data_IF_604433349250
#
_entry.id   IF_604433349250
#
_cell.length_a   1.000
_cell.length_b   1.000
_cell.length_c   1.000
_cell.angle_alpha   90.00
_cell.angle_beta   90.00
_cell.angle_gamma   90.00
#
_symmetry.space_group_name_H-M   'P 1'
#
loop_
_entity.id
_entity.type
_entity.pdbx_description
1 polymer ?
#
# COMPACT_ATOMS: atom_id res chain seq x y z
N UNK A 1 -19.30 21.83 -13.30
CA UNK A 1 -18.10 21.90 -13.59
C UNK A 1 -17.44 23.53 -14.19
N UNK A 2 -16.54 24.27 -13.91
CA UNK A 2 -15.83 25.14 -14.27
C UNK A 2 -15.14 24.99 -15.61
N UNK A 3 -14.65 25.98 -16.44
CA UNK A 3 -14.02 26.24 -17.74
C UNK A 3 -12.78 25.64 -17.23
N UNK A 4 -12.05 26.54 -15.93
CA UNK A 4 -10.84 25.89 -15.34
C UNK A 4 -10.19 24.40 -14.84
N UNK A 5 -11.82 23.31 -14.42
CA UNK A 5 -11.87 22.25 -13.97
C UNK A 5 -11.49 21.41 -15.05
N UNK A 6 -12.30 21.85 -16.26
CA UNK A 6 -12.22 20.84 -17.60
C UNK A 6 -10.80 21.24 -18.15
N UNK A 7 -10.07 22.31 -18.42
CA UNK A 7 -8.90 22.43 -18.43
C UNK A 7 -7.75 21.53 -17.77
N UNK A 8 -7.70 21.80 -16.78
CA UNK A 8 -7.02 21.31 -15.78
C UNK A 8 -6.92 19.59 -15.81
N UNK A 9 -8.34 19.45 -15.60
CA UNK A 9 -8.64 17.42 -15.89
C UNK A 9 -8.31 17.07 -17.16
N UNK A 10 -8.99 18.02 -18.56
CA UNK A 10 -8.24 17.37 -19.09
C UNK A 10 -6.52 16.98 -19.71
N UNK A 11 -5.66 17.94 -18.90
CA UNK A 11 -4.62 17.79 -18.86
C UNK A 11 -4.03 16.57 -17.81
N UNK A 12 -4.38 16.82 -16.74
CA UNK A 12 -4.24 15.76 -15.73
C UNK A 12 -5.02 14.30 -16.54
N UNK A 13 -5.49 14.13 -17.16
CA UNK A 13 -5.77 12.70 -18.08
C UNK A 13 -5.13 12.33 -18.80
N UNK A 14 -3.62 13.24 -19.39
CA UNK A 14 -3.13 13.04 -20.39
C UNK A 14 -1.60 12.35 -20.01
N UNK A 15 -1.67 12.52 -18.07
CA UNK A 15 -0.28 11.96 -17.62
C UNK A 15 0.16 10.93 -17.90
N UNK A 16 0.91 10.16 -17.80
CA UNK A 16 1.61 8.96 -17.03
C UNK A 16 1.33 9.22 -15.93
N UNK A 17 1.26 8.35 -14.87
CA UNK A 17 1.58 8.22 -13.55
C UNK A 17 2.51 7.17 -13.54
N UNK A 18 2.84 7.26 -12.20
CA UNK A 18 4.05 6.10 -11.41
C UNK A 18 2.90 5.72 -9.87
N UNK A 19 2.91 4.83 -10.21
CA UNK A 19 1.99 3.71 -8.69
C UNK A 19 2.73 3.88 -7.73
N UNK A 20 2.32 4.20 -6.64
CA UNK A 20 3.79 4.53 -6.07
C UNK A 20 3.49 3.02 -4.82
N UNK A 21 2.58 2.06 -4.63
CA UNK A 21 2.04 1.04 -4.20
C UNK A 21 1.39 0.53 -4.93
N UNK A 22 1.35 -0.87 -4.75
CA UNK A 22 0.45 -1.92 -5.45
C UNK A 22 0.87 -3.88 -4.43
N UNK A 23 -0.40 -4.18 -4.31
CA UNK A 23 -0.63 -5.37 -4.13
C UNK A 23 -1.02 -6.71 -4.77
N UNK A 24 -1.11 -6.58 -6.58
CA UNK A 24 -1.49 -7.11 -7.48
C UNK A 24 -0.62 -8.37 -7.29
N UNK A 25 -0.95 -9.14 -7.85
CA UNK A 25 0.11 -10.97 -8.22
C UNK A 25 1.54 -10.18 -9.14
N UNK A 26 2.54 -10.68 -8.99
CA UNK A 26 3.69 -10.27 -9.43
C UNK A 26 3.87 -10.49 -10.87
N UNK A 27 2.72 -11.46 -11.70
CA UNK A 27 2.33 -11.93 -12.75
C UNK A 27 0.87 -12.26 -13.11
N UNK A 28 0.69 -11.65 -14.40
CA UNK A 28 -0.68 -12.17 -14.62
C UNK A 28 -1.38 -13.24 -14.34
N UNK A 29 -0.73 -14.64 -15.17
CA UNK A 29 -0.80 -15.67 -14.58
C UNK A 29 -1.37 -16.21 -13.49
N UNK A 30 -0.49 -15.52 -12.86
CA UNK A 30 -0.35 -15.70 -11.25
C UNK A 30 -2.01 -15.49 -10.30
N UNK A 31 -2.52 -14.63 -11.32
CA UNK A 31 -4.28 -13.81 -10.79
C UNK A 31 -5.24 -15.14 -10.74
N UNK A 32 -5.53 -15.26 -9.41
CA UNK A 32 -6.34 -16.61 -9.25
C UNK A 32 -7.93 -16.80 -9.99
N UNK A 33 -8.07 -18.03 -10.46
CA UNK A 33 -8.64 -18.26 -12.00
C UNK A 33 -10.07 -18.71 -11.24
N UNK A 34 -10.08 -19.44 -10.36
CA UNK A 34 -10.87 -19.58 -9.25
C UNK A 34 -11.69 -18.47 -8.74
N UNK A 35 -12.38 -18.03 -9.45
CA UNK A 35 -13.30 -16.57 -8.75
C UNK A 35 -14.12 -15.91 -9.36
N UNK A 36 -15.17 -15.20 -8.97
CA UNK A 36 -16.22 -14.48 -9.76
C UNK A 36 -16.07 -12.96 -9.23
N UNK A 37 -16.81 -12.35 -10.03
CA UNK A 37 -16.88 -10.78 -9.75
C UNK A 37 -16.73 -10.34 -7.97
N UNK A 38 -17.95 -11.54 -7.07
CA UNK A 38 -17.90 -11.01 -5.44
C UNK A 38 -16.92 -11.21 -5.40
N UNK A 39 -16.28 -12.41 -5.74
CA UNK A 39 -15.20 -13.00 -4.54
C UNK A 39 -14.64 -12.97 -4.88
N UNK A 40 -13.43 -11.68 -6.33
CA UNK A 40 -12.49 -10.70 -6.60
C UNK A 40 -12.50 -9.39 -5.61
N UNK A 41 -13.99 -8.80 -6.15
CA UNK A 41 -14.08 -7.67 -5.74
C UNK A 41 -14.49 -6.81 -4.38
N UNK A 42 -14.74 -8.26 -3.51
CA UNK A 42 -14.49 -8.02 -1.96
C UNK A 42 -13.79 -8.59 -1.38
N UNK A 43 -12.38 -9.38 -1.93
CA UNK A 43 -11.27 -9.73 -1.19
C UNK A 43 -10.72 -8.28 -0.32
N UNK A 44 -10.67 -7.33 -0.73
CA UNK A 44 -10.22 -6.19 -0.32
C UNK A 44 -11.25 -4.74 0.45
N UNK A 45 -10.62 -3.83 0.13
CA UNK A 45 -11.55 -2.50 1.01
C UNK A 45 -12.77 -2.30 1.23
N UNK A 46 -13.93 -2.87 0.30
CA UNK A 46 -15.02 -2.54 0.23
C UNK A 46 -15.99 -3.52 0.99
N UNK A 47 -15.53 -4.84 0.82
CA UNK A 47 -15.49 -5.69 2.31
C UNK A 47 -15.76 -5.24 3.89
N UNK A 48 -14.54 -4.54 4.28
CA UNK A 48 -14.66 -3.83 5.52
C UNK A 48 -15.73 -2.75 5.68
N UNK A 49 -16.18 -2.09 4.68
CA UNK A 49 -17.55 -1.07 4.60
C UNK A 49 -18.63 -2.34 4.51
N UNK A 50 -19.10 -3.13 4.18
CA UNK A 50 -19.99 -3.96 4.13
C UNK A 50 -20.13 -4.74 5.74
N UNK A 51 -18.90 -5.08 6.21
CA UNK A 51 -19.27 -5.28 7.41
C UNK A 51 -19.05 -4.18 8.78
N UNK A 52 -18.80 -3.18 8.21
CA UNK A 52 -18.60 -2.02 9.21
C UNK A 52 -19.92 -1.40 9.25
N UNK A 53 -21.04 -1.63 8.10
CA UNK A 53 -22.03 -1.54 7.92
C UNK A 53 -23.23 -2.91 8.29
N UNK A 54 -22.85 -3.93 9.14
CA UNK A 54 -23.40 -4.89 9.56
C UNK A 54 -23.24 -6.08 9.36
N UNK A 55 -22.67 -6.42 8.01
CA UNK A 55 -22.48 -8.02 7.55
C UNK A 55 -21.61 -8.93 8.09
N UNK A 56 -22.27 -9.82 9.40
CA UNK A 56 -21.58 -10.45 10.01
C UNK A 56 -20.16 -11.58 9.39
N UNK A 57 -19.74 -11.65 10.11
CA UNK A 57 -18.31 -12.24 9.01
C UNK A 57 -18.85 -13.54 8.41
N UNK A 58 -20.09 -14.55 9.41
CA UNK A 58 -20.09 -15.58 8.95
C UNK A 58 -20.82 -15.68 7.91
N UNK A 59 -21.96 -14.38 7.38
CA UNK A 59 -22.74 -13.98 6.38
C UNK A 59 -21.63 -13.48 5.08
N UNK A 60 -20.51 -13.26 5.10
CA UNK A 60 -18.98 -12.83 4.31
C UNK A 60 -18.38 -13.62 4.04
N UNK A 61 -18.17 -14.66 4.50
CA UNK A 61 -17.60 -15.96 3.71
C UNK A 61 -18.33 -16.38 2.71
N UNK A 62 -19.97 -16.65 3.20
CA UNK A 62 -21.52 -17.00 1.89
C UNK A 62 -21.17 -16.45 0.78
N UNK A 63 -20.82 -14.86 0.92
CA UNK A 63 -21.31 -13.76 -0.38
C UNK A 63 -19.87 -14.30 -1.30
N UNK A 64 -18.84 -14.54 -0.31
CA UNK A 64 -17.02 -14.73 -1.39
C UNK A 64 -17.39 -15.93 -1.45
N UNK A 65 -18.14 -17.32 -1.40
CA UNK A 65 -18.13 -18.42 -1.71
C UNK A 65 -19.02 -18.87 -3.13
N UNK A 66 -17.53 -18.42 -3.92
CA UNK A 66 -18.36 -18.46 -5.79
C UNK A 66 -18.66 -19.91 -5.69
N UNK A 67 -18.85 -21.32 -4.53
CA UNK A 67 -19.78 -22.67 -5.27
C UNK A 67 -21.10 -22.17 -5.11
N UNK A 68 -22.14 -21.05 -4.65
CA UNK A 68 -22.76 -20.34 -4.43
C UNK A 68 -23.29 -19.65 -5.73
N UNK A 69 -24.73 -20.00 -5.71
CA UNK A 69 -24.85 -19.12 -6.82
C UNK A 69 -24.55 -17.84 -6.63
N UNK A 70 -25.02 -16.71 -7.56
CA UNK A 70 -24.33 -15.33 -7.67
C UNK A 70 -25.44 -14.37 -7.33
N UNK A 71 -26.62 -14.49 -7.89
CA UNK A 71 -27.57 -13.90 -7.30
C UNK A 71 -28.00 -14.13 -5.76
N UNK A 72 -27.91 -15.23 -5.61
CA UNK A 72 -28.26 -15.55 -3.67
C UNK A 72 -27.20 -14.93 -3.04
N UNK A 73 -26.21 -15.14 -3.70
CA UNK A 73 -24.47 -14.02 -2.72
C UNK A 73 -24.65 -12.59 -2.95
N UNK A 74 -25.19 -12.23 -3.54
CA UNK A 74 -25.71 -10.78 -4.37
C UNK A 74 -26.44 -10.27 -3.22
N UNK A 75 -28.16 -11.09 -3.06
CA UNK A 75 -28.80 -10.98 -1.89
C UNK A 75 -28.22 -10.50 -0.58
N UNK A 76 -27.38 -11.47 -0.63
CA UNK A 76 -26.81 -11.06 1.20
C UNK A 76 -25.99 -10.17 1.56
N UNK A 77 -25.17 -9.52 0.04
CA UNK A 77 -24.23 -8.48 0.15
C UNK A 77 -25.39 -6.79 0.22
N UNK A 78 -26.10 -7.11 -0.78
CA UNK A 78 -26.88 -6.00 -1.41
C UNK A 78 -27.35 -5.05 -0.03
N UNK A 79 -27.54 -5.22 0.75
CA UNK A 79 -27.88 -4.34 1.70
C UNK A 79 -27.04 -3.33 2.73
N UNK A 80 -25.94 -3.97 2.60
CA UNK A 80 -24.95 -3.46 3.19
C UNK A 80 -23.95 -2.45 1.98
N UNK A 81 -23.78 -3.47 0.57
CA UNK A 81 -23.71 -2.39 -0.45
C UNK A 81 -23.91 -1.14 -0.18
N UNK A 82 -25.66 -1.35 -0.56
CA UNK A 82 -25.70 -0.09 -0.49
C UNK A 82 -26.08 0.81 0.60
N UNK A 83 -25.94 0.43 1.98
CA UNK A 83 -25.48 1.42 2.81
C UNK A 83 -24.19 2.22 2.84
N UNK A 84 -23.22 1.18 1.58
CA UNK A 84 -22.06 2.05 1.40
C UNK A 84 -21.54 2.46 0.52
N UNK A 85 -22.67 2.61 -0.67
CA UNK A 85 -22.25 2.85 -1.63
C UNK A 85 -22.24 4.27 -2.14
N UNK A 86 -21.95 5.48 -1.25
CA UNK A 86 -21.46 6.00 -1.33
C UNK A 86 -20.03 6.65 -1.21
N UNK A 87 -19.15 5.48 -0.17
CA UNK A 87 -18.02 5.39 0.40
C UNK A 87 -16.87 5.73 -1.13
N UNK A 88 -16.23 5.89 -0.71
CA UNK A 88 -14.75 6.08 -1.83
C UNK A 88 -14.70 4.68 -2.16
N UNK A 89 -14.50 3.59 -1.57
CA UNK A 89 -14.27 2.09 -2.42
C UNK A 89 -15.57 1.57 -3.03
N UNK A 90 -16.86 1.94 -2.59
CA UNK A 90 -17.95 1.51 -3.73
C UNK A 90 -17.80 2.29 -4.96
N UNK A 91 -17.55 3.58 -4.61
CA UNK A 91 -17.56 4.84 -5.99
C UNK A 91 -16.31 3.97 -6.51
N UNK A 92 -15.45 4.04 -6.20
CA UNK A 92 -14.20 3.32 -7.17
C UNK A 92 -14.73 2.04 -7.89
N UNK A 93 -15.29 0.79 -7.33
CA UNK A 93 -15.82 0.00 -7.97
C UNK A 93 -16.75 0.06 -8.89
N UNK A 94 -17.79 1.25 -8.94
CA UNK A 94 -18.63 1.22 -9.86
C UNK A 94 -17.92 1.80 -10.71
N UNK A 95 -17.12 3.05 -11.07
CA UNK A 95 -16.44 3.44 -11.65
C UNK A 95 -15.53 2.02 -12.53
N UNK A 96 -14.74 1.40 -12.11
CA UNK A 96 -14.17 0.34 -12.99
C UNK A 96 -15.39 -0.40 -13.12
N UNK A 97 -16.85 -0.63 -12.85
CA UNK A 97 -17.67 -1.07 -13.88
C UNK A 97 -17.48 -0.65 -15.06
N UNK A 98 -18.14 0.71 -14.72
CA UNK A 98 -18.52 1.82 -16.13
C UNK A 98 -17.75 1.59 -16.64
N UNK A 99 -16.01 1.53 -16.57
CA UNK A 99 -15.07 2.31 -17.67
C UNK A 99 -14.41 0.95 -18.12
N UNK A 100 -14.54 0.15 -17.50
CA UNK A 100 -13.81 -1.51 -18.09
C UNK A 100 -15.24 -2.24 -18.77
N UNK A 101 -16.64 -2.08 -18.50
CA UNK A 101 -16.93 -3.00 -18.64
C UNK A 101 -18.72 -2.20 -19.63
N UNK A 102 -18.33 -0.78 -19.22
CA UNK A 102 -19.56 -0.59 -20.35
C UNK A 102 -20.85 -1.01 -19.09
N UNK A 103 -20.78 -1.13 -18.07
CA UNK A 103 -22.02 -1.28 -16.67
C UNK A 103 -21.88 -0.30 -16.00
N UNK A 104 -23.06 0.34 -16.27
CA UNK A 104 -23.31 1.71 -15.47
C UNK A 104 -22.96 1.55 -14.05
N UNK A 105 -23.41 0.56 -12.91
CA UNK A 105 -23.00 0.52 -11.82
C UNK A 105 -23.17 -1.05 -11.41
N UNK A 106 -22.79 -1.34 -10.11
CA UNK A 106 -23.05 -2.86 -10.04
C UNK A 106 -24.25 -2.59 -8.74
N UNK A 107 -25.34 -3.75 -9.31
CA UNK A 107 -26.35 -3.64 -8.35
C UNK A 107 -27.31 -4.89 -9.16
N UNK A 108 -28.79 -5.55 -8.23
CA UNK A 108 -29.39 -6.82 -8.48
C UNK A 108 -29.76 -6.96 -10.72
N UNK A 109 -29.76 -5.67 -11.20
CA UNK A 109 -30.22 -5.85 -12.52
C UNK A 109 -29.06 -6.22 -13.34
N UNK A 110 -27.25 -5.53 -12.83
CA UNK A 110 -26.05 -5.86 -13.71
C UNK A 110 -25.55 -6.83 -13.44
N UNK A 111 -25.83 -7.49 -12.12
CA UNK A 111 -24.32 -8.39 -11.39
C UNK A 111 -24.14 -9.30 -12.06
N UNK A 112 -25.03 -9.89 -13.19
CA UNK A 112 -24.63 -11.12 -13.81
C UNK A 112 -24.36 -10.99 -14.87
N UNK A 113 -24.48 -9.57 -15.91
CA UNK A 113 -24.08 -9.03 -17.22
C UNK A 113 -22.87 -8.89 -17.06
N UNK A 114 -22.10 -8.53 -15.06
CA UNK A 114 -21.15 -8.05 -15.23
C UNK A 114 -20.45 -8.93 -15.13
N UNK A 115 -20.76 -9.86 -14.30
CA UNK A 115 -19.90 -10.88 -14.11
C UNK A 115 -19.86 -12.06 -15.42
N UNK A 116 -20.46 -11.81 -16.34
CA UNK A 116 -20.21 -12.62 -17.33
C UNK A 116 -19.02 -11.94 -18.35
N UNK A 117 -18.84 -10.73 -18.24
CA UNK A 117 -18.04 -9.81 -18.48
C UNK A 117 -16.44 -9.84 -18.37
N UNK A 118 -16.89 -9.80 -16.41
CA UNK A 118 -15.44 -10.11 -15.37
C UNK A 118 -14.61 -11.50 -16.18
N UNK A 119 -15.35 -12.76 -16.31
CA UNK A 119 -14.97 -13.82 -16.70
C UNK A 119 -14.18 -13.59 -17.99
N UNK A 120 -14.38 -12.71 -18.79
CA UNK A 120 -13.92 -12.52 -19.68
C UNK A 120 -12.17 -11.37 -19.28
N UNK A 121 -12.07 -11.00 -18.30
CA UNK A 121 -11.11 -10.35 -18.08
C UNK A 121 -9.93 -11.38 -17.37
N UNK A 122 -10.52 -12.42 -16.98
CA UNK A 122 -9.31 -13.84 -16.74
C UNK A 122 -8.29 -14.41 -17.44
N UNK A 123 -8.75 -13.70 -19.12
CA UNK A 123 -8.31 -14.32 -19.83
C UNK A 123 -6.74 -13.23 -19.57
N UNK A 124 -5.50 -13.78 -20.67
CA UNK A 124 -4.06 -12.76 -20.51
C UNK A 124 -4.44 -11.26 -21.29
N UNK A 125 -4.12 -10.19 -21.10
CA UNK A 125 -3.94 -9.01 -21.71
C UNK A 125 -4.83 -7.84 -20.52
N UNK A 126 -5.05 -8.66 -20.07
CA UNK A 126 -5.86 -7.82 -18.83
C UNK A 126 -5.37 -6.88 -17.89
N UNK A 127 -4.31 -7.08 -17.87
CA UNK A 127 -3.45 -6.25 -16.86
C UNK A 127 -2.91 -4.92 -17.63
N UNK A 128 -2.23 -5.13 -18.59
CA UNK A 128 -1.78 -4.43 -19.63
C UNK A 128 -2.65 -3.24 -20.01
N UNK A 129 -4.33 -3.69 -20.49
CA UNK A 129 -5.58 -2.71 -20.63
C UNK A 129 -5.81 -2.22 -19.72
N UNK A 130 -5.75 -2.50 -18.21
CA UNK A 130 -6.01 -1.71 -16.98
C UNK A 130 -4.65 -1.09 -16.60
N UNK A 131 -3.58 -0.93 -16.48
CA UNK A 131 -2.80 -0.30 -16.28
C UNK A 131 -1.76 0.38 -17.14
N UNK A 132 -1.46 0.10 -18.17
CA UNK A 132 -1.32 0.56 -19.20
C UNK A 132 -1.61 1.68 -20.03
N UNK A 133 -3.28 0.85 -21.04
CA UNK A 133 -3.99 1.17 -21.76
C UNK A 133 -4.92 2.62 -21.10
N UNK A 134 -5.54 1.67 -20.34
CA UNK A 134 -6.31 2.77 -19.76
C UNK A 134 -6.17 3.78 -18.54
N UNK A 135 -5.00 2.83 -17.69
CA UNK A 135 -4.63 4.29 -16.19
C UNK A 135 -3.16 4.92 -16.73
N UNK A 136 -2.74 4.24 -17.95
CA UNK A 136 -1.32 5.13 -18.21
C UNK A 136 -0.37 5.09 -17.00
N UNK A 137 -0.21 4.04 -16.01
CA UNK A 137 0.35 3.90 -15.40
C UNK A 137 1.52 3.01 -16.11
N UNK A 138 2.93 4.11 -15.77
CA UNK A 138 4.52 3.53 -16.07
C UNK A 138 4.94 2.56 -15.67
N UNK A 139 4.86 2.58 -14.36
CA UNK A 139 4.97 1.21 -13.40
C UNK A 139 4.43 1.57 -11.78
N UNK A 140 4.20 0.49 -11.49
CA UNK A 140 3.55 0.03 -9.99
C UNK A 140 4.67 -0.48 -9.36
N UNK A 141 5.09 0.11 -8.38
CA UNK A 141 5.67 -0.52 -6.66
C UNK A 141 4.96 -1.48 -6.05
N UNK A 142 5.54 -2.79 -6.76
CA UNK A 142 5.15 -3.51 -6.16
C UNK A 142 5.23 -4.70 -4.77
N UNK A 143 4.67 -4.73 -4.28
CA UNK A 143 5.01 -5.42 -2.54
C UNK A 143 3.34 -6.66 -2.67
N UNK A 144 4.18 -7.45 -3.18
CA UNK A 144 3.42 -9.03 -3.63
C UNK A 144 3.04 -9.94 -2.03
N UNK A 145 2.46 -10.23 -1.99
CA UNK A 145 1.65 -11.15 -0.48
C UNK A 145 1.44 -12.36 -1.04
N UNK A 146 2.30 -13.38 -1.52
CA UNK A 146 2.31 -14.51 -2.08
C UNK A 146 1.82 -14.95 -1.07
N UNK A 147 0.87 -16.43 -1.05
CA UNK A 147 0.42 -17.36 -0.13
C UNK A 147 0.94 -18.83 -0.73
N UNK A 148 1.38 -19.49 0.12
CA UNK A 148 2.22 -21.16 0.28
C UNK A 148 1.13 -21.55 1.18
N UNK A 149 0.60 -22.61 1.11
CA UNK A 149 -0.09 -23.18 1.64
C UNK A 149 -0.98 -22.33 2.31
N UNK A 150 -1.52 -21.56 2.31
CA UNK A 150 -2.35 -20.24 3.07
C UNK A 150 -1.30 -19.45 4.09
N UNK A 151 0.04 -19.68 4.31
CA UNK A 151 0.88 -18.65 5.15
C UNK A 151 1.08 -17.97 3.93
N UNK A 152 1.04 -16.08 4.57
CA UNK A 152 1.88 -15.32 3.78
C UNK A 152 3.62 -15.79 3.68
N UNK A 153 4.10 -15.77 2.75
CA UNK A 153 5.60 -16.07 2.36
C UNK A 153 6.27 -14.39 1.96
N UNK A 154 7.40 -14.05 2.72
CA UNK A 154 8.12 -13.19 1.82
C UNK A 154 9.27 -13.50 1.86
N UNK A 155 9.94 -13.30 0.48
CA UNK A 155 11.02 -14.07 -0.05
C UNK A 155 12.26 -12.89 -0.46
N UNK A 156 13.72 -12.80 -0.73
CA UNK A 156 14.18 -11.87 -1.21
C UNK A 156 14.99 -12.05 -2.85
N UNK A 157 13.82 -12.95 -3.32
CA UNK A 157 14.57 -13.22 -4.53
C UNK A 157 13.28 -12.29 -5.81
N UNK A 158 12.56 -12.08 -5.22
CA UNK A 158 11.45 -11.13 -5.47
C UNK A 158 11.77 -10.94 -6.97
N UNK A 159 10.36 -11.82 -7.58
CA UNK A 159 10.31 -11.74 -9.10
C UNK A 159 9.01 -11.38 -9.17
N UNK A 160 8.91 -9.83 -10.75
CA UNK A 160 7.69 -9.62 -11.19
C UNK A 160 8.05 -9.22 -12.88
N UNK A 161 6.70 -8.76 -13.42
CA UNK A 161 6.98 -8.67 -14.74
C UNK A 161 7.25 -6.94 -14.47
N UNK A 162 8.46 -7.14 -14.95
CA UNK A 162 8.70 -5.81 -15.07
C UNK A 162 8.79 -4.94 -16.44
N UNK A 163 7.36 -5.23 -17.39
CA UNK A 163 6.90 -4.47 -17.88
C UNK A 163 5.65 -3.63 -17.14
N UNK A 164 5.61 -3.93 -15.92
CA UNK A 164 4.51 -3.72 -14.59
C UNK A 164 4.95 -3.20 -13.54
N UNK A 165 6.03 -3.86 -13.10
CA UNK A 165 6.37 -3.69 -11.48
C UNK A 165 7.84 -3.27 -11.15
N UNK A 166 7.71 -2.94 -10.20
CA UNK A 166 8.90 -3.07 -9.27
C UNK A 166 8.71 -3.15 -8.15
N UNK A 167 9.65 -4.27 -7.79
CA UNK A 167 9.49 -4.81 -6.30
C UNK A 167 9.95 -3.52 -4.95
N UNK A 168 9.36 -4.11 -3.77
CA UNK A 168 9.40 -3.06 -2.67
C UNK A 168 9.28 -4.32 -1.68
N UNK A 169 10.63 -4.34 -0.69
CA UNK A 169 10.42 -5.89 0.24
C UNK A 169 9.94 -4.95 1.60
N UNK A 170 9.06 -5.69 1.65
CA UNK A 170 8.46 -5.89 3.22
C UNK A 170 9.72 -5.82 4.08
N UNK A 171 9.94 -4.98 5.08
CA UNK A 171 11.19 -5.41 6.30
C UNK A 171 10.31 -5.76 7.99
N UNK A 172 9.17 -6.01 7.61
CA UNK A 172 8.21 -6.51 9.13
C UNK A 172 9.22 -7.66 9.98
N UNK A 173 9.49 -8.65 9.00
CA UNK A 173 9.39 -10.14 9.80
C UNK A 173 10.84 -10.19 10.01
N UNK A 174 11.51 -9.07 9.67
CA UNK A 174 13.17 -8.94 10.25
C UNK A 174 12.97 -8.24 11.34
N UNK A 175 11.92 -7.76 11.61
CA UNK A 175 11.45 -6.63 12.73
C UNK A 175 11.04 -6.86 13.93
N UNK A 176 9.97 -7.95 13.79
CA UNK A 176 8.83 -8.91 14.05
C UNK A 176 8.98 -9.96 13.37
N UNK A 177 9.88 -10.63 13.96
CA UNK A 177 9.57 -12.29 13.89
C UNK A 177 8.43 -12.80 14.23
N UNK A 178 6.92 -13.22 13.59
CA UNK A 178 5.96 -14.23 14.09
C UNK A 178 6.00 -15.79 15.12
N UNK A 179 7.19 -16.07 14.10
CA UNK A 179 7.55 -17.64 14.86
C UNK A 179 8.83 -18.07 14.51
N UNK A 180 8.91 -19.18 14.89
CA UNK A 180 10.16 -20.15 14.56
C UNK A 180 10.81 -20.25 12.79
N UNK A 181 9.32 -20.86 12.19
CA UNK A 181 8.79 -20.72 11.13
C UNK A 181 9.89 -19.59 10.11
N UNK A 182 9.97 -18.16 10.74
CA UNK A 182 10.29 -16.82 9.97
C UNK A 182 12.21 -17.05 10.27
N UNK A 183 12.36 -17.36 11.17
CA UNK A 183 13.68 -17.95 11.34
C UNK A 183 14.48 -18.85 10.82
N UNK A 184 14.00 -20.24 10.41
CA UNK A 184 14.40 -20.90 9.98
C UNK A 184 14.06 -20.39 8.43
N UNK A 185 13.16 -19.86 7.68
CA UNK A 185 13.46 -19.54 6.49
C UNK A 185 14.92 -18.28 6.20
N UNK A 186 14.58 -17.43 7.23
CA UNK A 186 15.73 -16.60 7.27
C UNK A 186 17.26 -17.19 6.81
N UNK A 187 17.33 -18.35 7.43
CA UNK A 187 18.38 -19.32 7.90
C UNK A 187 18.57 -20.20 6.34
N UNK A 188 17.28 -20.66 6.07
CA UNK A 188 17.48 -20.97 4.42
C UNK A 188 17.60 -20.04 3.03
N UNK A 189 17.27 -18.80 2.98
CA UNK A 189 17.60 -17.19 2.23
C UNK A 189 19.20 -16.95 2.36
N UNK A 190 19.26 -17.10 3.61
CA UNK A 190 20.81 -16.86 4.08
C UNK A 190 21.97 -17.77 3.74
N UNK A 191 21.63 -18.94 3.79
CA UNK A 191 22.43 -19.78 4.28
C UNK A 191 23.14 -19.82 5.42
N UNK A 192 22.89 -19.03 6.12
CA UNK A 192 23.83 -19.01 7.59
C UNK A 192 22.81 -19.51 8.73
N UNK A 193 23.54 -20.26 9.62
CA UNK A 193 22.78 -20.73 11.05
C UNK A 193 22.39 -19.30 11.85
N UNK A 194 20.85 -18.78 12.64
CA UNK A 194 21.11 -18.07 13.36
C UNK A 194 21.36 -18.58 14.36
N UNK A 195 22.82 -18.37 15.33
CA UNK A 195 23.36 -18.83 16.77
C UNK A 195 23.20 -17.83 17.69
N UNK A 196 23.49 -16.52 17.24
CA UNK A 196 23.47 -15.53 18.12
C UNK A 196 22.88 -14.26 17.23
N UNK A 197 22.80 -13.13 17.92
CA UNK A 197 22.15 -11.94 17.59
C UNK A 197 23.11 -11.07 16.41
N UNK A 198 24.40 -11.45 16.27
CA UNK A 198 25.19 -10.86 15.52
C UNK A 198 25.17 -11.69 13.99
N UNK A 199 24.55 -13.01 14.14
CA UNK A 199 24.38 -13.47 13.00
C UNK A 199 22.75 -13.25 12.65
N UNK A 200 22.43 -13.07 13.14
CA UNK A 200 20.56 -12.45 13.22
C UNK A 200 20.87 -11.31 12.10
N UNK A 201 21.72 -10.13 12.54
CA UNK A 201 21.65 -8.96 12.52
C UNK A 201 22.54 -9.30 10.68
N UNK A 202 23.75 -9.91 10.52
CA UNK A 202 24.25 -10.32 9.12
C UNK A 202 23.25 -10.94 8.18
N UNK A 203 22.17 -11.88 8.94
CA UNK A 203 21.46 -12.55 8.10
C UNK A 203 20.66 -11.31 7.31
N UNK A 204 19.83 -10.07 8.23
CA UNK A 204 19.03 -9.72 7.92
C UNK A 204 19.71 -8.61 6.44
N UNK A 205 20.73 -8.26 7.04
CA UNK A 205 21.98 -7.18 5.97
C UNK A 205 21.62 -8.40 4.55
N UNK A 206 22.26 -9.31 5.11
CA UNK A 206 22.20 -10.14 3.46
C UNK A 206 21.09 -10.54 3.11
N UNK A 207 19.65 -10.51 3.50
CA UNK A 207 18.07 -10.75 3.12
C UNK A 207 17.93 -9.44 2.39
N UNK A 208 18.02 -8.57 2.78
CA UNK A 208 17.78 -7.11 2.26
C UNK A 208 18.52 -6.53 0.97
N UNK A 209 20.44 -6.88 0.91
CA UNK A 209 21.69 -7.41 0.31
C UNK A 209 20.70 -7.72 -1.30
N UNK A 210 19.59 -9.45 -0.91
CA UNK A 210 19.28 -9.73 -1.67
C UNK A 210 18.16 -9.54 -2.76
N UNK A 211 17.30 -8.95 -1.94
CA UNK A 211 16.20 -7.92 -2.25
C UNK A 211 16.66 -7.08 -3.06
N UNK A 212 17.59 -6.50 -2.59
CA UNK A 212 17.66 -5.24 -3.83
C UNK A 212 18.51 -5.93 -4.78
N UNK A 213 19.21 -6.71 -4.81
CA UNK A 213 20.41 -7.25 -6.15
C UNK A 213 19.00 -7.80 -6.73
N UNK A 214 17.95 -7.95 -6.77
CA UNK A 214 17.05 -8.68 -7.48
C UNK A 214 15.72 -7.75 -7.92
N UNK A 215 16.08 -6.12 -7.91
CA UNK A 215 15.52 -5.31 -8.29
C UNK A 215 14.50 -4.49 -7.62
N UNK A 216 14.71 -5.04 -5.79
CA UNK A 216 13.89 -3.88 -5.46
C UNK A 216 14.29 -2.43 -5.22
N UNK A 217 13.52 -1.14 -5.06
CA UNK A 217 13.74 -0.07 -5.41
C UNK A 217 13.56 0.63 -4.19
N UNK A 218 12.62 0.09 -3.10
CA UNK A 218 12.60 0.95 -1.30
C UNK A 218 12.46 -0.28 -0.82
N UNK A 219 12.43 -0.02 0.69
CA UNK A 219 11.93 -0.84 1.66
C UNK A 219 10.36 -0.06 2.27
N UNK A 220 9.77 -1.32 2.35
CA UNK A 220 8.12 -0.97 3.22
C UNK A 220 8.27 -1.47 4.63
N UNK A 221 7.66 -0.74 5.96
CA UNK A 221 7.20 -1.02 6.68
C UNK A 221 5.67 -0.69 6.95
N UNK A 222 5.19 -1.77 7.67
CA UNK A 222 3.69 -2.23 7.76
C UNK A 222 3.45 -2.38 9.57
N UNK A 223 4.45 -2.42 10.16
CA UNK A 223 4.34 -2.57 11.58
C UNK A 223 3.68 -2.31 12.29
N UNK A 224 2.28 -1.06 12.06
CA UNK A 224 2.22 -0.23 12.53
C UNK A 224 0.78 -0.85 13.24
N UNK A 225 0.19 -2.17 12.15
CA UNK A 225 -0.94 -3.04 12.09
C UNK A 225 -0.36 -3.81 13.81
N UNK A 226 0.95 -4.00 14.51
CA UNK A 226 1.02 -4.79 15.29
C UNK A 226 1.83 -3.99 16.60
N UNK A 227 2.39 -2.94 16.38
CA UNK A 227 2.72 -2.44 17.39
C UNK A 227 3.23 -0.53 17.29
N UNK A 228 3.44 0.17 18.16
CA UNK A 228 3.77 1.73 17.80
C UNK A 228 4.79 1.69 16.66
N UNK A 229 4.23 2.26 16.22
CA UNK A 229 5.68 3.28 15.17
C UNK A 229 6.75 3.97 15.76
N UNK A 230 6.57 3.99 17.64
CA UNK A 230 7.67 4.65 18.50
C UNK A 230 8.67 3.65 18.50
N UNK A 231 10.01 3.89 18.02
CA UNK A 231 11.28 2.80 18.28
C UNK A 231 12.42 3.64 19.21
N UNK A 232 12.56 3.03 20.35
CA UNK A 232 13.67 4.16 21.34
C UNK A 232 14.57 3.62 20.95
N UNK A 233 15.81 4.16 21.01
CA UNK A 233 17.42 4.03 20.80
C UNK A 233 17.60 3.02 22.16
N UNK A 234 17.94 2.13 21.55
CA UNK A 234 18.63 1.09 22.58
C UNK A 234 19.92 0.66 22.40
N UNK A 235 20.54 -0.28 23.56
CA UNK A 235 21.81 -0.57 23.75
C UNK A 235 22.10 -2.00 22.65
N UNK A 236 22.84 -2.61 22.11
CA UNK A 236 23.04 -4.10 21.49
C UNK A 236 22.74 -4.66 22.02
N UNK A 237 23.23 -5.25 23.96
CA UNK A 237 23.01 -5.87 24.48
C UNK A 237 21.19 -6.16 25.40
N UNK A 238 20.92 -4.53 25.58
CA UNK A 238 19.22 -5.27 25.64
C UNK A 238 18.58 -5.64 24.74
N UNK A 239 18.78 -5.27 23.55
CA UNK A 239 18.47 -6.25 21.97
C UNK A 239 18.43 -7.45 22.10
N UNK A 240 20.03 -8.16 23.06
CA UNK A 240 20.59 -9.26 22.50
C UNK A 240 19.71 -9.88 23.60
N UNK A 241 19.61 -9.38 24.92
CA UNK A 241 18.79 -10.25 25.71
C UNK A 241 17.25 -10.44 25.58
N UNK A 242 16.83 -9.67 24.93
CA UNK A 242 15.36 -9.89 24.03
C UNK A 242 15.19 -10.80 22.72
N UNK A 243 16.63 -10.97 22.37
CA UNK A 243 16.55 -11.62 20.94
C UNK A 243 17.08 -13.38 21.50
N UNK A 244 17.69 -13.40 22.55
CA UNK A 244 17.80 -14.85 23.09
C UNK A 244 16.61 -15.71 23.36
N UNK A 245 15.45 -14.49 23.79
CA UNK A 245 14.08 -15.29 24.20
C UNK A 245 13.71 -16.18 22.51
N UNK A 246 13.79 -15.81 21.79
CA UNK A 246 13.88 -16.71 20.80
C UNK A 246 14.65 -17.97 20.49
N UNK A 247 15.52 -18.20 21.20
CA UNK A 247 15.91 -19.55 21.26
C UNK A 247 15.54 -20.14 21.99
N UNK A 248 14.90 -19.89 23.33
CA UNK A 248 14.07 -20.43 24.79
C UNK A 248 12.90 -21.38 23.85
N UNK A 249 12.12 -20.66 22.94
CA UNK A 249 11.20 -21.40 21.87
C UNK A 249 11.58 -22.22 20.64
N UNK A 250 13.00 -21.66 20.09
CA UNK A 250 13.37 -22.35 18.54
C UNK A 250 14.01 -23.89 19.15
N UNK A 251 14.12 -24.21 20.46
CA UNK A 251 14.99 -25.33 20.91
C UNK A 251 13.73 -25.92 21.83
N UNK A 252 12.72 -25.53 21.99
CA UNK A 252 11.57 -26.53 22.55
C UNK A 252 11.68 -27.26 21.49
N UNK A 253 11.05 -28.89 21.85
CA UNK A 253 9.97 -29.69 21.15
C UNK A 253 8.92 -29.36 20.78
N UNK A 254 8.67 -30.43 19.16
CA UNK A 254 7.57 -30.54 18.27
C UNK A 254 6.50 -30.19 18.87
N UNK A 255 6.20 -30.11 20.29
CA UNK A 255 4.82 -30.60 21.11
C UNK A 255 4.05 -28.88 21.07
N UNK A 256 5.08 -27.93 21.45
CA UNK A 256 4.15 -26.48 21.26
C UNK A 256 4.69 -25.67 20.33
N UNK A 257 3.76 -24.47 19.80
CA UNK A 257 3.86 -23.49 18.94
C UNK A 257 5.09 -22.87 19.27
N UNK A 258 6.15 -22.92 18.09
CA UNK A 258 7.07 -22.51 18.51
C UNK A 258 7.93 -20.74 17.99
N UNK A 259 7.64 -20.17 19.10
CA UNK A 259 7.95 -18.66 18.99
C UNK A 259 7.43 -17.87 19.15
N UNK A 260 7.26 -16.90 20.29
CA UNK A 260 6.23 -15.73 20.12
C UNK A 260 7.44 -14.11 19.54
N UNK A 261 7.06 -13.12 19.36
CA UNK A 261 7.58 -11.94 18.99
C UNK A 261 8.76 -11.62 20.08
N UNK A 262 9.96 -11.51 19.83
CA UNK A 262 10.58 -10.69 20.49
C UNK A 262 10.81 -9.59 21.10
N UNK A 263 10.89 -8.83 22.22
CA UNK A 263 10.36 -8.17 23.42
C UNK A 263 10.52 -6.75 22.22
N UNK A 264 10.29 -5.38 22.62
CA UNK A 264 10.02 -4.29 22.14
C UNK A 264 11.95 -3.90 21.68
N UNK A 265 12.57 -3.61 22.86
CA UNK A 265 13.67 -3.45 22.34
C UNK A 265 14.42 -4.06 21.60
N UNK A 266 14.40 -5.45 21.14
CA UNK A 266 14.75 -6.22 20.37
C UNK A 266 14.18 -5.10 18.53
N UNK A 267 12.95 -5.29 18.61
CA UNK A 267 12.31 -4.74 17.79
C UNK A 267 13.07 -3.30 17.12
N UNK A 268 12.81 -2.65 18.42
CA UNK A 268 13.27 -1.23 18.46
C UNK A 268 14.92 -0.72 17.68
N UNK A 269 15.89 -1.93 18.38
CA UNK A 269 17.26 -2.09 17.62
C UNK A 269 16.99 -2.25 15.79
N UNK A 270 15.93 -3.34 15.67
CA UNK A 270 16.25 -3.51 14.39
C UNK A 270 15.95 -2.80 13.17
N UNK A 271 14.98 -1.91 13.82
CA UNK A 271 14.36 -0.80 13.02
C UNK A 271 15.84 0.19 12.75
N UNK A 272 16.40 0.57 14.11
CA UNK A 272 17.44 1.73 13.76
C UNK A 272 18.65 0.54 13.07
N UNK A 273 18.87 -0.42 13.08
CA UNK A 273 19.53 -0.94 11.93
C UNK A 273 19.35 -1.14 10.49
N UNK A 274 18.08 -1.81 10.01
CA UNK A 274 17.30 -1.01 8.86
C UNK A 274 17.15 -0.15 8.42
N UNK A 275 17.26 0.89 9.11
CA UNK A 275 17.13 2.74 8.87
C UNK A 275 18.82 2.70 8.21
N UNK A 276 19.75 2.05 9.11
CA UNK A 276 21.14 2.06 9.07
C UNK A 276 21.68 1.54 7.68
N UNK A 277 21.00 0.70 6.84
CA UNK A 277 21.01 -0.03 5.52
C UNK A 277 20.45 0.85 4.69
N UNK A 278 19.10 1.62 4.83
CA UNK A 278 18.48 2.31 4.15
C UNK A 278 19.31 3.75 3.72
N UNK A 279 20.17 4.12 5.00
CA UNK A 279 20.87 5.38 4.69
C UNK A 279 22.20 4.41 3.83
N UNK A 280 22.95 3.71 3.99
CA UNK A 280 23.73 2.70 3.13
C UNK A 280 23.83 2.98 1.52
N UNK A 281 22.52 2.64 1.86
CA UNK A 281 21.68 2.01 0.16
C UNK A 281 21.30 3.71 -0.50
N UNK A 282 20.86 4.79 0.49
CA UNK A 282 20.17 5.68 -0.11
C UNK A 282 18.64 5.09 -1.19
N UNK A 283 18.04 4.18 0.37
CA UNK A 283 17.17 4.00 -0.33
C UNK A 283 15.44 4.84 0.60
N UNK A 284 14.27 4.50 -0.05
CA UNK A 284 13.42 5.23 0.66
C UNK A 284 12.91 3.77 1.44
N UNK A 285 12.08 4.34 2.42
CA UNK A 285 11.46 3.32 3.24
C UNK A 285 9.94 4.07 3.35
N UNK A 286 8.66 3.35 2.58
CA UNK A 286 7.69 3.71 2.88
C UNK A 286 7.21 2.87 4.78
N UNK A 287 6.54 4.01 4.72
CA UNK A 287 5.81 3.12 6.47
C UNK A 287 4.32 3.36 5.91
N UNK A 288 3.52 2.35 6.77
CA UNK A 288 1.97 2.68 7.08
C UNK A 288 1.50 3.29 8.16
N UNK A 289 0.94 4.61 7.55
CA UNK A 289 0.33 5.71 8.55
C UNK A 289 -1.41 5.98 8.22
N UNK A 290 -2.02 6.00 9.91
CA UNK A 290 -2.81 6.69 9.87
C UNK A 290 -4.28 5.16 9.81
N UNK A 291 -5.20 5.32 8.72
CA UNK A 291 -6.29 4.33 8.58
C UNK A 291 -5.14 2.70 8.36
N UNK A 292 -6.07 1.91 8.66
CA UNK A 292 -5.53 0.30 8.85
C UNK A 292 -6.57 -0.35 8.02
N UNK A 293 -6.41 -1.46 7.03
CA UNK A 293 -7.25 -2.26 6.29
C UNK A 293 -7.70 -3.43 7.53
N UNK A 294 -8.86 -3.74 7.17
CA UNK A 294 -9.58 -4.68 8.18
C UNK A 294 -11.16 -3.74 9.11
N UNK A 295 -11.57 -5.03 9.78
CA UNK A 295 -12.40 -4.43 10.57
C UNK A 295 -11.90 -4.22 11.90
N UNK A 296 -11.20 -3.26 12.35
CA UNK A 296 -10.47 -3.49 13.61
C UNK A 296 -9.29 -3.51 13.87
N UNK A 297 -8.64 -1.80 14.31
CA UNK A 297 -6.82 -2.15 14.70
C UNK A 297 -7.01 -0.66 15.93
N UNK A 298 -5.46 -0.87 16.45
CA UNK A 298 -5.08 0.53 17.48
C UNK A 298 -5.11 1.25 16.56
N UNK A 299 -5.26 2.63 16.75
CA UNK A 299 -5.72 3.57 15.27
C UNK A 299 -4.14 4.12 16.01
N UNK A 300 -3.74 4.61 16.97
CA UNK A 300 -2.71 5.69 17.76
C UNK A 300 -1.29 4.50 17.31
N UNK A 301 -1.43 3.07 16.85
CA UNK A 301 0.02 2.70 16.56
C UNK A 301 0.35 3.38 15.37
N UNK A 302 -0.43 3.65 14.40
CA UNK A 302 -0.23 4.53 13.41
C UNK A 302 -0.10 5.60 12.95
N UNK A 303 -0.37 6.30 14.08
CA UNK A 303 0.46 7.94 14.57
C UNK A 303 1.45 8.38 13.75
N UNK A 304 1.75 8.73 12.80
CA UNK A 304 3.08 9.49 12.04
C UNK A 304 3.94 10.47 12.68
N UNK A 305 3.31 11.50 13.86
CA UNK A 305 4.10 11.51 15.06
C UNK A 305 5.22 10.73 15.72
N UNK A 306 4.92 9.63 15.86
CA UNK A 306 5.64 8.83 16.85
C UNK A 306 7.29 8.56 16.04
N UNK A 307 7.12 8.71 14.41
CA UNK A 307 8.28 8.61 13.88
C UNK A 307 9.09 9.66 14.08
N UNK A 308 9.01 10.55 14.14
CA UNK A 308 9.78 12.31 14.27
C UNK A 308 11.44 11.76 15.15
N UNK A 309 11.44 10.97 16.07
CA UNK A 309 12.73 10.11 16.51
C UNK A 309 14.22 9.58 15.29
N UNK A 310 12.74 9.23 14.27
CA UNK A 310 13.39 8.60 13.43
C UNK A 310 14.35 9.58 12.21
N UNK A 311 13.34 10.35 11.87
CA UNK A 311 13.38 11.17 10.87
C UNK A 311 14.64 12.51 11.55
N UNK A 312 14.67 12.48 12.88
CA UNK A 312 15.99 13.44 13.74
C UNK A 312 17.07 12.54 13.36
N UNK A 313 16.77 11.35 13.69
CA UNK A 313 18.46 10.57 13.69
C UNK A 313 18.73 10.45 12.29
N UNK A 314 17.98 9.85 11.89
CA UNK A 314 18.68 9.53 9.84
C UNK A 314 17.90 10.63 8.99
N UNK A 315 18.53 11.85 9.23
CA UNK A 315 18.42 12.81 7.99
C UNK A 315 18.60 12.45 6.67
N UNK A 316 19.60 11.12 6.38
CA UNK A 316 20.23 11.06 5.13
C UNK A 316 19.16 9.96 4.46
N UNK A 317 17.98 9.45 5.49
CA UNK A 317 17.21 8.49 4.76
C UNK A 317 15.74 9.59 4.33
N UNK A 318 15.45 9.09 3.25
CA UNK A 318 14.24 9.39 2.77
C UNK A 318 12.80 8.97 3.32
N UNK A 319 12.10 8.88 4.29
CA UNK A 319 10.96 8.85 4.84
C UNK A 319 9.56 9.09 3.98
N UNK A 320 8.63 7.83 3.38
CA UNK A 320 7.24 7.78 2.91
C UNK A 320 6.48 7.66 3.36
N UNK A 321 5.32 8.61 3.93
CA UNK A 321 4.60 8.84 4.73
C UNK A 321 2.78 8.27 3.83
N UNK A 322 2.77 6.80 4.14
CA UNK A 322 1.61 6.66 3.58
C UNK A 322 0.22 7.08 3.73
N UNK A 323 -1.05 6.81 2.53
CA UNK A 323 -2.19 7.24 3.28
C UNK A 323 -2.59 8.33 3.73
N UNK A 324 -1.75 9.48 3.43
CA UNK A 324 -2.03 10.55 3.96
C UNK A 324 -2.01 10.87 5.31
N UNK A 325 -1.24 10.05 6.06
CA UNK A 325 -1.93 9.51 7.41
C UNK A 325 -3.22 9.76 8.46
N UNK A 326 -4.19 9.54 7.19
CA UNK A 326 -5.68 9.59 7.52
C UNK A 326 -6.07 8.59 8.80
N UNK A 327 -6.86 9.64 9.74
CA UNK A 327 -6.81 10.97 10.03
C UNK A 327 -5.92 12.41 10.22
N UNK A 328 -4.54 11.62 10.91
CA UNK A 328 -3.48 12.16 10.78
C UNK A 328 -3.25 13.84 9.31
N UNK A 329 -4.08 13.82 9.08
CA UNK A 329 -2.90 14.07 7.27
C UNK A 329 -2.34 15.91 7.41
N UNK A 330 -3.05 16.58 8.74
CA UNK A 330 -2.52 18.02 9.40
C UNK A 330 -1.34 17.66 10.19
N UNK A 331 -1.44 16.63 10.72
CA UNK A 331 0.19 16.33 11.77
C UNK A 331 1.29 15.98 10.49
N UNK A 332 0.71 15.18 9.23
CA UNK A 332 2.03 14.85 8.74
C UNK A 332 2.00 16.36 7.34
N UNK A 333 1.01 17.22 7.31
CA UNK A 333 2.04 18.52 6.89
C UNK A 333 2.44 18.93 7.44
N UNK A 334 2.87 19.41 8.79
CA UNK A 334 3.72 19.60 9.54
C UNK A 334 4.59 18.88 9.54
N UNK A 335 4.96 17.70 9.54
CA UNK A 335 6.40 16.38 9.46
C UNK A 335 6.76 17.23 8.35
N UNK A 336 6.47 16.53 6.71
CA UNK A 336 6.89 17.18 5.65
C UNK A 336 7.02 18.38 5.52
N UNK A 337 6.60 19.60 6.32
CA UNK A 337 6.81 20.77 6.42
C UNK A 337 8.53 21.27 6.89
N UNK A 338 8.53 20.48 8.41
CA UNK A 338 9.85 20.54 9.08
C UNK A 338 10.93 19.77 9.07
N UNK A 339 11.15 18.33 8.27
CA UNK A 339 12.17 17.75 7.49
C UNK A 339 12.28 17.44 6.74
N UNK A 340 13.29 17.92 5.92
CA UNK A 340 13.64 17.67 4.06
C UNK A 340 13.55 16.39 4.12
N UNK A 341 13.74 15.41 4.67
CA UNK A 341 13.30 13.97 4.45
C UNK A 341 12.27 13.23 4.53
N UNK A 342 11.23 13.95 4.92
CA UNK A 342 9.73 13.07 5.02
C UNK A 342 8.94 13.69 3.88
N UNK A 343 8.51 13.10 3.14
CA UNK A 343 7.75 12.90 1.81
C UNK A 343 5.98 12.21 2.66
N UNK A 344 5.24 12.82 1.61
CA UNK A 344 3.56 12.51 1.74
C UNK A 344 3.68 11.55 0.28
N UNK A 345 3.03 10.55 1.05
CA UNK A 345 2.46 9.28 -0.28
C UNK A 345 0.75 9.43 0.13
N UNK A 346 0.23 9.49 -0.88
CA UNK A 346 -1.42 9.55 -1.13
C UNK A 346 -1.93 7.96 -1.53
N UNK A 347 -0.97 7.50 -1.65
CA UNK A 347 -1.13 5.63 -1.54
C UNK A 347 -2.62 5.47 -1.12
N UNK A 348 -3.36 4.65 -1.31
CA UNK A 348 -4.99 4.23 -0.59
C UNK A 348 -5.81 5.71 -0.69
N UNK A 349 -5.48 6.80 -0.72
CA UNK A 349 -6.02 7.71 0.23
C UNK A 349 -7.04 7.93 -0.21
N UNK A 350 -7.54 7.92 -1.77
CA UNK A 350 -8.45 8.67 -3.02
C UNK A 350 -9.79 8.39 -2.61
N UNK A 351 -10.14 6.46 -2.19
CA UNK A 351 -10.85 5.89 -1.79
C UNK A 351 -10.95 5.67 -0.42
N UNK A 352 -10.30 5.80 0.65
CA UNK A 352 -10.50 6.12 2.17
C UNK A 352 -11.43 7.11 1.75
N UNK A 353 -11.32 8.50 1.54
CA UNK A 353 -12.38 9.59 1.94
C UNK A 353 -11.54 10.38 0.11
N UNK A 354 -12.58 10.61 -0.90
CA UNK A 354 -12.28 11.59 -1.60
C UNK A 354 -12.27 12.80 -1.29
N UNK A 355 -12.90 13.43 -0.44
CA UNK A 355 -13.16 14.70 -0.30
C UNK A 355 -12.20 15.03 0.96
N UNK A 356 -11.81 13.95 2.22
CA UNK A 356 -10.50 14.33 2.74
C UNK A 356 -9.70 14.55 2.28
N UNK A 357 -9.09 13.76 0.81
CA UNK A 357 -8.15 14.12 -0.21
C UNK A 357 -8.19 15.27 -0.87
N UNK A 358 -9.00 15.70 -1.08
CA UNK A 358 -9.20 17.28 -1.70
C UNK A 358 -8.72 18.20 -0.91
N UNK A 359 -9.10 18.02 0.19
CA UNK A 359 -8.79 19.14 1.73
C UNK A 359 -7.48 18.89 1.97
N UNK A 360 -6.97 17.81 2.03
CA UNK A 360 -5.31 17.44 2.25
C UNK A 360 -4.76 18.33 1.19
N UNK A 361 -4.45 18.07 0.30
CA UNK A 361 -4.03 18.56 -1.02
C UNK A 361 -4.38 20.18 -0.78
N UNK A 362 -5.37 20.59 -0.31
CA UNK A 362 -5.91 22.17 -0.68
C UNK A 362 -4.86 22.71 0.87
N UNK A 363 -4.85 21.94 1.90
CA UNK A 363 -4.11 22.22 2.74
C UNK A 363 -2.16 22.35 2.77
N UNK A 364 -1.85 21.26 2.22
CA UNK A 364 -0.75 20.61 2.01
C UNK A 364 0.06 21.65 1.03
N UNK A 365 -0.86 22.15 -0.59
CA UNK A 365 -0.70 22.94 -1.30
C UNK A 365 0.07 24.50 -1.05
N UNK A 366 -0.76 24.72 0.28
CA UNK A 366 0.15 26.16 1.06
C UNK A 366 1.22 26.12 1.86
N UNK A 367 1.02 24.88 2.76
CA UNK A 367 1.91 24.58 3.65
C UNK A 367 3.42 23.98 3.31
N UNK A 368 3.74 22.70 2.56
CA UNK A 368 4.44 22.06 2.20
C UNK A 368 4.82 22.37 0.55
N UNK A 369 6.26 22.21 0.22
CA UNK A 369 6.64 22.50 -1.06
C UNK A 369 6.32 21.16 -1.57
N UNK A 370 5.84 21.34 -3.14
CA UNK A 370 4.46 20.55 -3.87
C UNK A 370 5.92 19.46 -4.90
N UNK A 371 6.99 19.30 -4.56
CA UNK A 371 7.76 18.86 -4.70
C UNK A 371 8.16 17.11 -3.91
N UNK A 372 7.35 17.49 -2.62
CA UNK A 372 7.27 15.95 -1.27
C UNK A 372 5.84 15.29 -1.17
N UNK A 373 4.98 15.93 -2.27
CA UNK A 373 3.95 15.04 -2.77
C UNK A 373 3.47 14.03 -4.07
N UNK A 374 3.37 12.75 -3.42
CA UNK A 374 3.29 11.93 -4.33
C UNK A 374 1.55 11.86 -4.21
N UNK A 375 1.16 11.76 -5.37
CA UNK A 375 -0.53 11.89 -5.91
C UNK A 375 -1.02 10.45 -5.82
N UNK A 376 -0.39 9.43 -6.39
CA UNK A 376 -1.10 7.85 -6.42
C UNK A 376 -0.18 6.88 -5.85
N UNK A 377 -1.09 6.01 -4.96
CA UNK A 377 -0.45 4.40 -5.26
C UNK A 377 -1.77 3.82 -4.55
N UNK A 378 -2.12 2.67 -5.81
CA UNK A 378 -3.08 2.18 -6.06
C UNK A 378 -3.77 1.20 -4.86
N UNK A 379 -2.25 0.71 -4.20
CA UNK A 379 -2.63 0.03 -2.74
C UNK A 379 -3.91 -1.40 -3.29
N UNK A 380 -4.31 -2.19 -4.24
CA UNK A 380 -4.94 -3.14 -4.77
C UNK A 380 -4.50 -4.40 -4.58
N UNK A 381 -5.11 -5.35 -4.05
CA UNK A 381 -4.55 -6.69 -4.07
C UNK A 381 -5.66 -7.39 -5.90
N UNK A 382 -6.10 -6.38 -6.22
CA UNK A 382 -7.17 -6.76 -7.76
C UNK A 382 -6.97 -5.55 -8.24
N UNK A 383 -6.52 -6.20 -9.96
CA UNK A 383 -6.49 -5.17 -10.89
C UNK A 383 -7.91 -4.10 -11.22
N UNK A 384 -8.52 -4.26 -11.24
CA UNK A 384 -10.13 -3.61 -12.02
C UNK A 384 -9.83 -2.41 -10.61
N UNK A 385 -9.73 -2.69 -9.42
CA UNK A 385 -9.52 -1.73 -8.23
C UNK A 385 -8.84 -0.54 -8.73
N UNK A 386 -7.70 -0.83 -9.34
CA UNK A 386 -6.65 0.25 -9.75
C UNK A 386 -7.29 1.32 -10.53
N UNK A 387 -7.95 0.83 -11.26
CA UNK A 387 -8.80 2.03 -12.31
C UNK A 387 -9.31 3.16 -11.89
N UNK A 388 -10.38 2.34 -11.07
CA UNK A 388 -11.54 3.24 -10.28
C UNK A 388 -10.85 4.14 -9.40
N UNK A 389 -10.03 3.64 -8.42
CA UNK A 389 -9.30 4.50 -7.62
C UNK A 389 -8.11 6.07 -8.68
N UNK A 390 -7.57 5.38 -9.56
CA UNK A 390 -6.73 5.98 -10.07
C UNK A 390 -7.73 7.56 -10.76
N UNK A 391 -8.77 7.32 -11.39
CA UNK A 391 -9.89 7.66 -11.76
C UNK A 391 -10.23 8.71 -10.59
N UNK A 392 -10.71 8.60 -10.08
CA UNK A 392 -10.40 8.94 -8.32
C UNK A 392 -10.08 10.17 -7.80
N UNK A 393 -8.37 9.47 -7.94
CA UNK A 393 -7.27 10.71 -7.94
C UNK A 393 -6.83 11.54 -9.18
N UNK A 394 -7.12 11.53 -10.05
CA UNK A 394 -7.12 12.39 -11.11
C UNK A 394 -8.25 13.77 -10.54
N UNK A 395 -9.10 12.89 -10.82
CA UNK A 395 -10.69 14.02 -10.38
C UNK A 395 -10.41 14.82 -9.12
N UNK A 396 -10.25 14.29 -8.33
CA UNK A 396 -9.88 14.90 -6.36
C UNK A 396 -8.57 15.81 -6.72
N UNK A 397 -7.48 15.59 -7.32
CA UNK A 397 -6.58 16.33 -7.57
C UNK A 397 -6.55 17.52 -8.40
N UNK A 398 -6.93 17.51 -9.88
CA UNK A 398 -8.17 18.40 -10.48
C UNK A 398 -9.30 19.51 -9.78
N UNK A 399 -9.52 18.71 -8.55
CA UNK A 399 -10.61 19.44 -7.90
C UNK A 399 -9.95 20.73 -6.80
N UNK A 400 -8.88 19.74 -6.02
CA UNK A 400 -8.34 21.01 -5.38
C UNK A 400 -7.26 21.93 -6.44
N UNK A 401 -6.53 21.44 -7.34
CA UNK A 401 -5.64 22.40 -8.34
C UNK A 401 -6.56 23.50 -8.87
N UNK A 402 -8.19 23.26 -9.22
CA UNK A 402 -8.83 24.31 -9.75
C UNK A 402 -9.21 25.05 -8.54
N UNK A 403 -9.14 24.83 -7.26
CA UNK A 403 -10.01 25.53 -5.65
C UNK A 403 -8.81 26.83 -6.16
N UNK A 404 -7.54 25.87 -5.85
CA UNK A 404 -6.28 27.20 -5.83
C UNK A 404 -6.29 27.90 -7.29
N UNK A 405 -6.04 27.63 -8.21
CA UNK A 405 -6.30 28.89 -9.42
C UNK A 405 -7.59 29.76 -8.91
N UNK A 406 -8.68 29.29 -8.99
CA UNK A 406 -10.25 30.11 -8.35
C UNK A 406 -9.87 31.18 -7.12
N UNK A 407 -9.23 30.76 -6.20
CA UNK A 407 -8.29 31.37 -5.45
C UNK A 407 -7.16 32.55 -5.57
N UNK A 408 -6.90 32.46 -6.48
CA UNK A 408 -5.53 33.29 -7.06
C UNK A 408 -3.95 33.11 -6.81
N UNK A 409 -3.97 31.54 -6.08
CA UNK A 409 -2.90 31.24 -5.45
C UNK A 409 -2.13 30.61 -6.41
N UNK A 410 -2.26 30.10 -7.72
CA UNK A 410 -1.36 30.04 -8.81
C UNK A 410 -2.37 30.02 -10.32
N UNK A 411 -1.85 29.97 -11.03
CA UNK A 411 -2.50 29.74 -12.38
C UNK A 411 -2.78 28.31 -13.02
N UNK A 412 -3.22 28.12 -14.27
CA UNK A 412 -3.88 27.13 -15.29
C UNK A 412 -2.46 26.43 -15.61
N UNK A 413 -1.41 27.30 -15.62
CA UNK A 413 0.17 26.54 -16.20
C UNK A 413 0.97 25.98 -15.43
N UNK A 414 1.12 26.92 -13.79
CA UNK A 414 1.49 26.39 -12.60
C UNK A 414 0.52 25.01 -12.41
N UNK A 415 -0.67 25.11 -12.25
CA UNK A 415 -1.44 23.92 -11.77
C UNK A 415 -1.62 22.57 -12.43
N UNK A 416 -0.91 22.91 -13.89
CA UNK A 416 -0.58 21.82 -14.97
C UNK A 416 0.69 21.37 -14.42
N UNK A 417 1.93 22.38 -13.84
CA UNK A 417 2.93 21.84 -13.87
C UNK A 417 3.16 21.16 -12.26
N UNK A 418 2.08 21.62 -11.63
CA UNK A 418 2.02 20.81 -10.18
C UNK A 418 1.69 19.18 -10.58
N UNK A 419 0.46 19.30 -11.24
CA UNK A 419 0.19 18.05 -11.34
C UNK A 419 0.56 17.02 -12.09
N UNK A 420 2.09 17.15 -13.00
CA UNK A 420 2.93 16.63 -13.13
C UNK A 420 3.87 16.52 -12.26
N UNK A 421 4.56 16.92 -11.52
CA UNK A 421 5.31 16.84 -10.01
C UNK A 421 4.80 15.48 -9.37
N UNK A 422 3.19 15.80 -8.58
CA UNK A 422 2.22 14.76 -8.01
C UNK A 422 2.03 13.48 -8.47
N UNK A 423 2.09 12.93 -9.80
CA UNK A 423 1.67 11.89 -10.52
C UNK A 423 3.17 11.60 -11.02
N UNK A 424 4.18 11.69 -11.44
CA UNK A 424 5.09 11.67 -12.16
C UNK A 424 6.48 11.84 -11.54
N UNK A 425 7.10 13.52 -11.04
CA UNK A 425 8.15 13.77 -11.35
C UNK A 425 8.71 13.25 -9.71
N UNK A 426 7.36 13.72 -8.97
CA UNK A 426 8.14 13.21 -7.17
C UNK A 426 8.39 12.12 -7.30
N UNK A 427 7.31 10.66 -7.52
CA UNK A 427 7.43 9.58 -6.99
C UNK A 427 8.80 9.03 -8.29
N UNK A 428 8.97 9.43 -9.15
CA UNK A 428 10.14 9.24 -9.71
C UNK A 428 11.32 9.25 -9.07
N UNK A 429 11.55 10.47 -8.81
CA UNK A 429 12.78 11.24 -7.76
C UNK A 429 12.68 10.44 -6.79
N UNK A 430 11.57 10.47 -5.64
CA UNK A 430 11.57 10.18 -4.53
C UNK A 430 12.72 8.52 -4.25
N UNK A 431 11.52 7.58 -5.39
CA UNK A 431 11.89 6.25 -5.15
C UNK A 431 12.86 5.74 -6.04
N UNK A 432 14.30 6.75 -6.24
CA UNK A 432 15.17 6.47 -7.54
C UNK A 432 14.83 6.04 -8.87
N UNK A 433 13.66 6.16 -9.69
CA UNK A 433 13.25 5.06 -10.53
C UNK A 433 14.23 5.53 -11.69
N UNK A 434 14.71 6.57 -12.28
CA UNK A 434 15.35 7.02 -13.15
C UNK A 434 16.49 5.97 -13.22
N UNK A 435 16.48 5.49 -14.94
CA UNK A 435 17.41 4.30 -15.29
C UNK A 435 16.76 3.23 -15.05
N UNK A 436 15.51 2.80 -14.19
CA UNK A 436 15.24 1.30 -13.79
C UNK A 436 13.81 0.97 -14.45
N UNK A 437 13.01 2.39 -15.14
CA UNK A 437 11.37 2.04 -16.07
C UNK A 437 11.65 2.63 -17.09
#
# INVERSE_FOLDING_TARGET
MSVIFDEIHKHVQTLEIIDTHEHLPAFEHLREKDTDVLKEYLTHYLSCDLISAGLRPEEYEKVIDNRLPLMERWKRAEPYWEASRNTGYARALDISVRELYGIERIYEETIEELNTKFFKSLNPGHFKKVLKEKSKIKVSLLHDIPKVNELIVFDSNLTCDQEFFRNVYPVDRLIFPQSGDDIVRFEGESAIKIHNFGDYLKVAEMIIDNALKHGAVALKSALAYVRTLQYERVTYFEAEQEFNDIFKSKHMGTYMPQVFPPGKKFQDYMMHFILSLACKSNLTIQFHTGIQEGNGNYLYHSDPSLLTNLFLEYPDVDFDIFHMGYPYQEVVSVLAKNFPNVYIDMCWAHIISPTASINALLNWLDCVPANKISAFGGDYLFVDGVYGHQLLARENVSKALTKKVEDGVMDIDRAKRVSEMLFFENPLRIFKLRGKI
#
